data_IF_288064971453
#
_entry.id   IF_288064971453
#
_cell.length_a   1.000
_cell.length_b   1.000
_cell.length_c   1.000
_cell.angle_alpha   90.00
_cell.angle_beta   90.00
_cell.angle_gamma   90.00
#
_symmetry.space_group_name_H-M   'P 1'
#
loop_
_entity.id
_entity.type
_entity.pdbx_description
1 polymer ?
#
# COMPACT_ATOMS: atom_id res chain seq x y z
N UNK A 1 7.94 -1.28 -5.46
CA UNK A 1 8.20 -2.29 -4.12
C UNK A 1 9.00 -1.52 -3.71
N UNK A 2 10.48 -1.60 -3.89
CA UNK A 2 11.76 -1.52 -3.54
C UNK A 2 11.68 -0.48 -2.16
N UNK A 3 11.69 1.04 -3.21
CA UNK A 3 11.42 2.16 -2.04
C UNK A 3 10.40 1.92 -1.15
N UNK A 4 9.40 1.33 -1.04
CA UNK A 4 7.93 1.18 -0.37
C UNK A 4 8.38 0.59 1.00
N UNK A 5 8.88 -0.87 0.71
CA UNK A 5 9.48 -1.95 1.61
C UNK A 5 10.56 -1.07 2.70
N UNK A 6 10.67 -0.02 2.36
CA UNK A 6 11.64 0.92 3.53
C UNK A 6 10.69 1.59 4.05
N UNK A 7 9.58 2.19 3.73
CA UNK A 7 8.51 3.11 4.28
C UNK A 7 7.56 2.08 5.32
N UNK A 8 7.90 1.21 5.31
CA UNK A 8 6.90 0.13 5.78
C UNK A 8 6.57 -1.17 5.25
N UNK A 9 5.72 -2.28 6.08
CA UNK A 9 5.52 -3.48 5.62
C UNK A 9 4.81 -3.97 4.12
N UNK A 10 4.50 -4.31 3.20
CA UNK A 10 3.69 -4.58 2.07
C UNK A 10 2.87 -5.98 2.76
N UNK A 11 1.65 -5.75 1.83
CA UNK A 11 0.31 -7.08 1.95
C UNK A 11 0.55 -7.49 1.09
N UNK A 12 0.94 -6.44 -0.57
CA UNK A 12 1.06 -6.89 -2.02
C UNK A 12 1.76 -7.43 -2.24
N UNK A 13 2.37 -8.54 -3.04
CA UNK A 13 2.94 -9.47 -4.11
C UNK A 13 3.59 -8.67 -4.84
N UNK A 14 4.63 -8.56 -5.67
CA UNK A 14 5.29 -8.04 -7.05
C UNK A 14 4.33 -9.25 -8.17
N UNK A 15 3.65 -7.85 -8.66
CA UNK A 15 2.74 -8.32 -9.97
C UNK A 15 1.22 -8.94 -9.28
N UNK A 16 1.04 -8.45 -8.01
CA UNK A 16 0.00 -8.66 -8.12
C UNK A 16 -1.43 -7.27 -8.25
N UNK A 17 -2.47 -7.85 -8.81
CA UNK A 17 -3.17 -6.24 -9.45
C UNK A 17 -3.72 -5.57 -8.04
N UNK A 18 -3.91 -4.65 -8.13
CA UNK A 18 -4.16 -3.71 -7.63
C UNK A 18 -5.13 -2.20 -8.03
N UNK A 19 -5.58 -1.70 -7.43
CA UNK A 19 -6.54 -0.43 -7.69
C UNK A 19 -6.30 0.80 -6.94
N UNK A 20 -6.71 1.92 -7.28
CA UNK A 20 -6.85 3.50 -6.62
C UNK A 20 -7.22 3.19 -5.38
N UNK A 21 -6.89 3.79 -4.20
CA UNK A 21 -7.27 3.47 -2.85
C UNK A 21 -7.02 1.79 -2.43
N UNK A 22 -7.14 1.45 -2.66
CA UNK A 22 -6.50 -0.01 -2.04
C UNK A 22 -5.38 0.18 -1.46
N UNK A 23 -5.13 -0.51 -0.12
CA UNK A 23 -4.34 -0.09 1.03
C UNK A 23 -3.17 -1.67 0.91
N UNK A 24 -2.14 -1.05 0.44
CA UNK A 24 -0.35 -1.49 0.19
C UNK A 24 -0.11 -2.58 1.48
N UNK A 25 0.01 -1.90 2.34
CA UNK A 25 0.79 -1.89 3.60
C UNK A 25 0.59 -1.16 4.74
N UNK A 26 1.32 -1.55 5.61
CA UNK A 26 1.48 -0.20 7.04
C UNK A 26 2.82 0.31 6.76
N UNK A 27 2.25 2.00 6.94
CA UNK A 27 3.52 2.54 7.14
C UNK A 27 4.25 2.67 8.28
N UNK A 28 5.38 3.10 8.64
CA UNK A 28 6.18 2.71 9.64
C UNK A 28 5.99 4.01 10.95
N UNK A 29 4.86 4.98 9.92
CA UNK A 29 4.54 6.39 10.85
C UNK A 29 3.07 6.39 10.60
N UNK A 30 2.62 6.98 11.78
CA UNK A 30 0.85 6.38 11.79
C UNK A 30 -0.21 7.62 10.69
N UNK A 31 1.07 8.58 10.06
CA UNK A 31 0.08 9.50 9.29
C UNK A 31 0.15 8.17 7.75
N UNK A 32 -0.99 8.60 6.91
CA UNK A 32 -1.08 7.62 5.97
C UNK A 32 -0.64 8.21 4.76
N UNK A 33 -0.19 7.44 3.59
CA UNK A 33 0.85 7.74 2.98
C UNK A 33 -0.06 7.44 1.32
N UNK A 34 -0.24 8.21 0.50
CA UNK A 34 -0.44 7.79 -0.48
C UNK A 34 0.67 7.41 -2.04
N UNK A 35 1.03 6.48 -2.53
CA UNK A 35 2.05 5.86 -2.62
C UNK A 35 1.99 5.08 -4.20
N UNK A 36 2.22 5.29 -5.24
CA UNK A 36 2.28 4.75 -6.47
C UNK A 36 3.17 3.49 -6.53
N UNK A 37 2.81 2.31 -6.25
CA UNK A 37 3.49 0.66 -5.86
C UNK A 37 3.77 0.55 -7.82
N UNK A 38 3.13 0.74 -8.53
CA UNK A 38 3.42 0.18 -9.86
C UNK A 38 4.44 1.32 -10.68
N UNK A 39 4.88 2.06 -9.92
CA UNK A 39 5.98 2.79 -11.18
C UNK A 39 7.13 2.31 -10.44
N UNK A 40 7.89 1.53 -12.21
CA UNK A 40 9.29 1.09 -12.33
C UNK A 40 10.00 2.19 -11.47
N UNK A 41 11.25 1.22 -10.94
CA UNK A 41 12.61 1.98 -10.53
C UNK A 41 13.43 2.47 -11.79
N UNK A 42 13.37 3.75 -11.37
CA UNK A 42 13.96 5.20 -12.77
C UNK A 42 15.19 4.25 -12.60
N UNK A 43 15.38 4.02 -13.60
CA UNK A 43 17.35 3.43 -14.01
C UNK A 43 17.55 4.60 -14.38
N UNK A 44 18.32 5.95 -13.64
CA UNK A 44 18.84 6.98 -13.50
C UNK A 44 20.42 6.29 -14.18
N UNK A 45 20.99 5.66 -15.04
CA UNK A 45 22.48 5.74 -15.32
C UNK A 45 23.28 6.17 -14.55
N UNK A 46 23.60 6.56 -13.34
CA UNK A 46 24.59 7.08 -12.52
C UNK A 46 25.75 5.81 -12.51
N UNK A 47 26.20 6.17 -13.31
CA UNK A 47 28.21 5.22 -12.83
C UNK A 47 27.99 4.60 -11.76
N UNK A 48 27.61 3.43 -11.56
CA UNK A 48 27.97 2.51 -10.82
C UNK A 48 28.16 1.39 -11.08
N UNK A 49 29.81 1.49 -11.15
CA UNK A 49 30.91 -0.30 -11.83
C UNK A 49 30.06 -1.31 -11.23
N UNK A 50 29.66 -1.98 -11.42
CA UNK A 50 30.02 -3.64 -11.25
C UNK A 50 28.52 -3.85 -9.65
N UNK A 51 27.43 -3.50 -9.51
CA UNK A 51 26.23 -4.57 -8.45
C UNK A 51 25.29 -4.35 -8.91
N UNK A 52 24.89 -5.31 -9.80
CA UNK A 52 23.43 -5.34 -10.09
C UNK A 52 23.01 -6.18 -8.56
N UNK A 53 22.69 -5.35 -7.72
CA UNK A 53 21.74 -5.68 -6.74
C UNK A 53 20.93 -6.70 -6.72
N UNK A 54 20.91 -7.51 -6.75
CA UNK A 54 19.37 -8.66 -7.10
C UNK A 54 18.61 -7.91 -5.82
N UNK A 55 17.43 -7.65 -6.35
CA UNK A 55 16.30 -6.88 -5.15
C UNK A 55 15.54 -7.76 -4.71
N UNK A 56 16.03 -7.80 -3.61
CA UNK A 56 15.38 -8.43 -2.45
C UNK A 56 14.13 -7.28 -1.74
N UNK A 57 12.78 -8.47 -1.78
CA UNK A 57 12.16 -8.19 -1.46
C UNK A 57 11.31 -8.96 -0.34
N UNK A 58 11.41 -8.33 0.80
CA UNK A 58 10.07 -8.92 1.91
C UNK A 58 8.92 -9.10 1.69
N UNK A 59 8.78 -10.84 2.09
CA UNK A 59 7.53 -11.23 2.09
C UNK A 59 6.08 -10.83 2.32
N UNK A 60 5.59 -10.13 1.64
CA UNK A 60 3.93 -9.81 1.71
C UNK A 60 2.97 -10.17 2.93
N UNK A 61 2.96 -9.45 4.09
CA UNK A 61 2.01 -10.01 5.18
C UNK A 61 0.44 -10.32 4.57
N UNK A 62 0.27 -11.49 4.33
CA UNK A 62 -1.22 -12.02 4.18
C UNK A 62 -1.80 -12.21 5.38
N UNK A 63 -2.75 -11.43 5.72
CA UNK A 63 -3.96 -11.31 6.51
C UNK A 63 -4.96 -12.44 6.82
N UNK A 64 -5.05 -12.89 7.81
CA UNK A 64 -6.25 -13.93 7.41
C UNK A 64 -7.60 -12.50 7.87
N UNK A 65 -8.69 -13.30 7.01
CA UNK A 65 -10.21 -12.65 7.49
C UNK A 65 -10.56 -11.98 9.05
N UNK A 66 -9.96 -12.26 9.96
CA UNK A 66 -10.27 -12.30 11.29
C UNK A 66 -8.87 -10.64 11.64
N UNK A 67 -7.90 -10.95 11.16
CA UNK A 67 -6.65 -9.65 11.66
C UNK A 67 -7.42 -8.72 10.74
N UNK A 68 -7.47 -8.91 9.22
CA UNK A 68 -8.14 -7.63 8.90
C UNK A 68 -9.28 -6.93 8.94
N UNK A 69 -10.40 -7.53 9.82
CA UNK A 69 -11.36 -7.25 10.15
C UNK A 69 -10.86 -5.89 11.89
N UNK A 70 -9.69 -6.97 12.54
CA UNK A 70 -9.16 -6.45 13.71
C UNK A 70 -8.42 -5.01 12.97
N UNK A 71 -7.77 -4.83 12.12
CA UNK A 71 -6.94 -3.87 11.69
C UNK A 71 -7.72 -2.60 11.27
N UNK A 72 -8.93 -2.73 10.32
CA UNK A 72 -9.66 -1.78 9.32
C UNK A 72 -9.97 -0.64 10.61
N UNK A 73 -9.82 0.52 9.97
CA UNK A 73 -10.10 1.93 10.76
C UNK A 73 -11.73 2.35 10.50
N UNK A 74 -12.40 3.21 10.64
CA UNK A 74 -13.41 4.11 10.60
C UNK A 74 -13.74 4.55 8.71
N UNK A 75 -12.94 4.79 8.54
CA UNK A 75 -12.38 5.70 7.33
C UNK A 75 -11.76 4.37 6.14
N UNK A 76 -11.66 3.51 6.71
CA UNK A 76 -11.32 1.80 5.70
C UNK A 76 -12.60 1.17 5.57
N UNK A 77 -12.21 -0.10 4.72
CA UNK A 77 -13.32 -1.41 3.88
C UNK A 77 -12.39 -2.37 4.08
N UNK A 78 -13.17 -3.34 4.13
CA UNK A 78 -12.79 -4.48 4.04
C UNK A 78 -13.25 -5.18 3.00
N UNK A 79 -12.68 -5.31 1.73
CA UNK A 79 -13.47 -6.06 0.43
C UNK A 79 -13.07 -7.55 0.36
N UNK A 80 -14.31 -8.34 0.75
CA UNK A 80 -13.90 -9.74 0.74
C UNK A 80 -14.77 -10.28 -0.20
N UNK A 81 -13.73 -11.06 -1.14
CA UNK A 81 -14.36 -12.43 -2.47
C UNK A 81 -14.22 -13.62 -1.75
N UNK A 82 -14.65 -14.37 -2.60
CA UNK A 82 -14.25 -16.38 -2.30
C UNK A 82 -12.71 -16.33 -2.48
N UNK A 83 -11.87 -15.52 -3.71
CA UNK A 83 -10.79 -15.96 -3.50
C UNK A 83 -9.64 -14.77 -3.27
N UNK A 84 -10.25 -13.96 -2.57
CA UNK A 84 -9.16 -12.63 -2.26
C UNK A 84 -9.85 -11.93 -0.58
N UNK A 85 -9.21 -11.17 0.08
CA UNK A 85 -9.60 -9.83 0.92
C UNK A 85 -8.47 -8.92 0.40
N UNK A 86 -8.95 -8.06 0.69
CA UNK A 86 -8.69 -6.81 0.47
C UNK A 86 -8.92 -5.83 1.39
N UNK A 87 -8.20 -4.92 1.69
CA UNK A 87 -8.19 -3.84 2.51
C UNK A 87 -8.08 -2.14 1.41
N UNK A 88 -9.00 -1.56 1.89
CA UNK A 88 -9.27 0.03 1.34
C UNK A 88 -9.61 0.96 2.13
N UNK A 89 -9.48 1.87 1.20
CA UNK A 89 -10.02 3.16 2.02
C UNK A 89 -11.61 3.26 1.29
N UNK A 90 -12.69 3.68 2.01
CA UNK A 90 -13.86 4.42 2.14
C UNK A 90 -13.90 5.25 0.66
N UNK A 91 -13.01 6.05 0.45
CA UNK A 91 -12.63 7.02 -0.35
C UNK A 91 -11.85 6.67 -1.31
N UNK A 92 -11.96 6.17 -2.34
CA UNK A 92 -10.30 5.74 -3.20
C UNK A 92 -9.82 6.77 -3.60
N UNK A 93 -10.02 7.97 -4.09
CA UNK A 93 -9.34 9.43 -4.65
C UNK A 93 -8.94 9.95 -3.75
N UNK A 94 -7.78 10.32 -3.59
CA UNK A 94 -6.86 11.25 -2.26
C UNK A 94 -7.89 12.40 -2.02
N UNK A 95 -8.27 13.24 -3.10
CA UNK A 95 -9.04 14.54 -2.86
C UNK A 95 -10.02 14.08 -2.24
N UNK A 96 -11.25 13.33 -2.35
CA UNK A 96 -11.82 12.58 -1.81
C UNK A 96 -12.23 12.41 -0.36
N UNK A 97 -10.89 12.06 -0.13
CA UNK A 97 -10.45 11.60 1.07
C UNK A 97 -10.09 12.86 1.84
N UNK A 98 -9.34 13.94 1.40
CA UNK A 98 -8.94 15.19 1.89
C UNK A 98 -10.50 16.44 2.39
N UNK A 99 -11.46 16.06 1.06
CA UNK A 99 -12.38 16.72 1.25
C UNK A 99 -13.80 15.96 2.44
N UNK A 100 -13.02 14.68 2.85
CA UNK A 100 -14.22 14.36 3.82
C UNK A 100 -13.54 14.76 4.99
N UNK A 101 -12.81 14.75 5.08
CA UNK A 101 -11.53 14.67 6.46
C UNK A 101 -11.84 16.67 7.13
N UNK A 102 -11.82 17.01 6.00
CA UNK A 102 -12.49 18.51 6.44
C UNK A 102 -13.85 18.81 6.46
N UNK A 103 -15.05 17.97 5.89
CA UNK A 103 -16.24 18.46 6.24
C UNK A 103 -16.59 17.77 7.95
N UNK A 104 -15.92 16.42 8.23
CA UNK A 104 -15.71 16.01 9.48
C UNK A 104 -15.34 16.92 10.71
N UNK A 105 -14.68 18.14 10.03
CA UNK A 105 -13.78 19.06 11.42
C UNK A 105 -14.67 20.24 11.74
N UNK A 106 -15.64 20.26 10.67
CA UNK A 106 -16.78 21.38 11.39
C UNK A 106 -17.78 20.67 11.77
#
# INVERSE_FOLDING_TARGET
LVNLQERGRLFVSPGEEIYEGQIVGIHSRENDLTVNPTKAKQLTNIRASGRDENVQLSPAIKMTLEQAMEFVDDDELLEVTPTSTRLRKRYLLEHERKRAARANAD
#
